data_IF_625955329730
#
_entry.id   IF_625955329730
#
_cell.length_a   1.000
_cell.length_b   1.000
_cell.length_c   1.000
_cell.angle_alpha   90.00
_cell.angle_beta   90.00
_cell.angle_gamma   90.00
#
_symmetry.space_group_name_H-M   'P 1'
#
loop_
_entity.id
_entity.type
_entity.pdbx_description
1 polymer ?
#
# COMPACT_ATOMS: atom_id res chain seq x y z
N UNK A 1 4.28 18.75 1.68
CA UNK A 1 3.37 19.95 1.29
C UNK A 1 2.42 21.02 2.38
N UNK A 2 3.20 20.69 3.44
CA UNK A 2 2.24 21.50 4.62
C UNK A 2 0.77 21.52 4.58
N UNK A 3 0.07 20.62 4.12
CA UNK A 3 -1.15 20.50 4.11
C UNK A 3 -1.98 21.47 3.12
N UNK A 4 -1.17 22.38 2.14
CA UNK A 4 -2.10 23.34 0.98
C UNK A 4 -2.42 23.05 0.24
N UNK A 5 -1.44 21.81 -0.61
CA UNK A 5 -1.07 21.77 -1.73
C UNK A 5 -1.21 19.79 -1.09
N UNK A 6 -1.66 19.07 -2.39
CA UNK A 6 -1.75 17.25 -2.60
C UNK A 6 -1.21 17.02 -4.26
N UNK A 7 -0.07 16.49 -3.95
CA UNK A 7 0.66 15.89 -5.39
C UNK A 7 -0.85 15.21 -6.25
N UNK A 8 -1.07 15.48 -7.46
CA UNK A 8 -2.16 14.88 -8.13
C UNK A 8 -1.64 14.02 -9.01
N UNK A 9 -2.02 12.64 -8.94
CA UNK A 9 -1.52 11.41 -9.74
C UNK A 9 -2.44 10.99 -10.63
N UNK A 10 -3.77 12.05 -11.11
CA UNK A 10 -4.81 11.77 -11.58
C UNK A 10 -5.61 10.70 -10.95
N UNK A 11 -6.77 10.19 -12.07
CA UNK A 11 -7.68 9.28 -11.28
C UNK A 11 -7.25 7.46 -11.39
N UNK A 12 -7.71 6.97 -10.14
CA UNK A 12 -7.89 5.75 -10.64
C UNK A 12 -8.84 5.08 -11.70
N UNK A 13 -7.99 4.21 -12.44
CA UNK A 13 -8.75 3.81 -13.50
C UNK A 13 -9.49 2.81 -13.70
N UNK A 14 -9.58 2.41 -12.49
CA UNK A 14 -10.44 0.88 -11.74
C UNK A 14 -11.60 0.77 -12.07
N UNK A 15 -12.05 -0.63 -11.94
CA UNK A 15 -13.50 -1.43 -12.42
C UNK A 15 -13.87 -0.85 -14.23
N UNK A 16 -15.31 -0.60 -14.50
CA UNK A 16 -15.58 -0.06 -15.72
C UNK A 16 -15.28 0.92 -16.22
N UNK A 17 -14.73 1.24 -17.14
CA UNK A 17 -13.80 2.67 -17.72
C UNK A 17 -14.34 3.54 -19.06
N UNK A 18 -15.24 2.47 -19.48
CA UNK A 18 -15.70 3.47 -20.77
C UNK A 18 -16.93 4.00 -20.81
N UNK A 19 -17.20 5.55 -21.16
CA UNK A 19 -18.38 5.90 -21.26
C UNK A 19 -19.34 5.91 -22.19
N UNK A 20 -20.68 5.79 -22.26
CA UNK A 20 -21.35 5.13 -23.37
C UNK A 20 -21.35 5.96 -24.43
N UNK A 21 -20.90 7.57 -24.30
CA UNK A 21 -21.12 8.01 -25.38
C UNK A 21 -19.50 8.58 -25.79
N UNK A 22 -19.03 7.37 -25.91
CA UNK A 22 -17.32 7.23 -25.95
C UNK A 22 -17.37 6.29 -27.73
N UNK A 23 -18.38 6.37 -27.80
CA UNK A 23 -18.86 5.46 -29.45
C UNK A 23 -17.75 4.19 -29.14
N UNK A 24 -17.23 3.64 -28.72
CA UNK A 24 -16.14 2.73 -28.37
C UNK A 24 -17.25 1.03 -27.86
N UNK A 25 -17.03 0.59 -28.14
CA UNK A 25 -18.24 -0.83 -27.65
C UNK A 25 -16.88 -1.58 -27.80
N UNK A 26 -16.93 -3.17 -27.25
CA UNK A 26 -17.79 -3.25 -26.02
C UNK A 26 -17.18 -2.33 -25.28
N UNK A 27 -18.04 -2.09 -23.52
CA UNK A 27 -17.63 -1.73 -22.35
C UNK A 27 -16.24 -2.22 -21.83
N UNK A 28 -15.36 -1.61 -22.27
CA UNK A 28 -14.13 -2.15 -21.07
C UNK A 28 -13.46 -2.00 -19.87
N UNK A 29 -13.65 -2.74 -19.05
CA UNK A 29 -13.15 -3.35 -17.81
C UNK A 29 -11.79 -2.48 -17.52
N UNK A 30 -10.95 -2.03 -16.49
CA UNK A 30 -9.52 -1.64 -16.34
C UNK A 30 -8.45 -2.80 -16.98
N UNK A 31 -7.17 -2.65 -17.71
CA UNK A 31 -6.63 -3.88 -18.07
C UNK A 31 -5.60 -4.04 -17.29
N UNK A 32 -5.33 -3.11 -15.98
CA UNK A 32 -4.71 -3.22 -14.94
C UNK A 32 -4.94 -4.66 -14.29
N UNK A 33 -3.87 -5.35 -14.09
CA UNK A 33 -4.20 -7.04 -13.23
C UNK A 33 -4.38 -6.52 -11.55
N UNK A 34 -5.01 -7.54 -11.16
CA UNK A 34 -5.10 -7.03 -9.24
C UNK A 34 -3.56 -6.14 -8.92
N UNK A 35 -2.49 -7.21 -8.84
CA UNK A 35 -1.09 -6.34 -8.46
C UNK A 35 -0.87 -5.02 -8.42
N UNK A 36 -1.12 -4.92 -10.00
CA UNK A 36 -1.11 -3.17 -10.80
C UNK A 36 -2.06 -2.25 -9.89
N UNK A 37 -3.36 -3.18 -9.65
CA UNK A 37 -4.31 -2.25 -9.44
C UNK A 37 -3.70 -1.76 -7.56
N UNK A 38 -3.25 -2.90 -6.91
CA UNK A 38 -2.87 -3.00 -5.62
C UNK A 38 -1.45 -1.98 -5.47
N UNK A 39 -0.61 -2.09 -6.82
CA UNK A 39 0.67 -1.15 -6.82
C UNK A 39 0.17 0.48 -6.85
N UNK A 40 -0.76 0.88 -7.62
CA UNK A 40 -1.27 1.93 -8.22
C UNK A 40 -2.01 2.51 -6.87
N UNK A 41 -2.88 1.72 -6.25
CA UNK A 41 -3.56 2.21 -5.01
C UNK A 41 -3.00 2.46 -3.81
N UNK A 42 -1.70 1.70 -3.70
CA UNK A 42 -0.78 2.20 -2.38
C UNK A 42 -0.18 3.40 -3.01
N UNK A 43 0.24 3.31 -3.99
CA UNK A 43 1.23 4.63 -4.32
C UNK A 43 0.87 6.00 -4.14
N UNK A 44 -0.53 5.25 -4.46
CA UNK A 44 -1.51 7.35 -4.69
C UNK A 44 -1.86 7.43 -3.00
N UNK A 45 -2.14 6.46 -2.10
CA UNK A 45 -2.14 6.32 -0.65
C UNK A 45 -0.65 7.10 0.01
N UNK A 46 0.37 6.45 -0.73
CA UNK A 46 1.67 6.76 -0.03
C UNK A 46 2.38 8.60 -0.09
N UNK A 47 1.78 8.55 -1.34
CA UNK A 47 2.00 10.01 -1.62
C UNK A 47 1.24 10.80 -1.28
N UNK A 48 0.52 10.25 -0.66
CA UNK A 48 -1.14 11.43 0.03
C UNK A 48 -2.08 12.03 -1.38
N UNK A 49 -1.88 11.54 -2.40
CA UNK A 49 -2.96 11.68 -3.36
C UNK A 49 -4.46 11.97 -3.56
N UNK A 50 -5.01 12.83 -3.63
CA UNK A 50 -6.43 12.60 -4.09
C UNK A 50 -6.76 11.29 -4.66
N UNK A 51 -7.76 10.78 -4.25
CA UNK A 51 -8.26 9.32 -4.50
C UNK A 51 -9.83 9.32 -5.24
N UNK A 52 -9.72 9.89 -6.42
CA UNK A 52 -10.53 9.88 -7.30
C UNK A 52 -11.04 8.99 -8.58
N UNK A 53 -11.88 7.97 -7.98
CA UNK A 53 -12.63 6.94 -8.46
C UNK A 53 -12.90 6.99 -9.70
N UNK A 54 -12.54 6.75 -11.24
CA UNK A 54 -12.72 6.75 -12.69
C UNK A 54 -13.72 6.04 -13.03
N UNK A 55 -14.08 5.24 -12.75
CA UNK A 55 -15.49 3.61 -12.89
C UNK A 55 -16.79 4.13 -13.08
N UNK A 56 -17.31 3.36 -13.39
CA UNK A 56 -18.79 3.27 -13.02
C UNK A 56 -19.07 2.59 -11.19
N UNK A 57 -19.46 3.23 -10.71
CA UNK A 57 -19.77 3.28 -9.32
C UNK A 57 -20.67 1.99 -8.75
N UNK A 58 -21.62 2.04 -10.10
CA UNK A 58 -22.89 0.98 -10.00
C UNK A 58 -22.67 -0.21 -10.52
N UNK A 59 -21.53 -0.39 -10.52
CA UNK A 59 -21.14 -1.85 -11.27
C UNK A 59 -19.20 -2.29 -11.06
N UNK A 60 -19.32 -1.95 -9.12
CA UNK A 60 -18.45 -2.17 -8.77
C UNK A 60 -18.16 -3.78 -8.33
N UNK A 61 -16.87 -4.92 -8.87
CA UNK A 61 -16.68 -5.87 -7.85
C UNK A 61 -15.92 -6.18 -6.68
N UNK A 62 -16.28 -7.19 -6.27
CA UNK A 62 -15.94 -7.04 -4.41
C UNK A 62 -14.64 -6.91 -4.69
N UNK A 63 -13.35 -7.22 -5.05
CA UNK A 63 -12.00 -6.74 -5.80
C UNK A 63 -11.52 -5.44 -5.47
N UNK A 64 -12.35 -4.72 -6.71
CA UNK A 64 -12.29 -2.95 -6.58
C UNK A 64 -12.81 -2.43 -5.32
N UNK A 65 -14.10 -2.88 -5.04
CA UNK A 65 -14.39 -2.50 -3.55
C UNK A 65 -13.72 -2.97 -2.65
N UNK A 66 -13.09 -3.53 -2.24
CA UNK A 66 -11.70 -3.94 -1.73
C UNK A 66 -10.62 -3.42 -1.51
N UNK A 67 -10.12 -2.78 -3.34
CA UNK A 67 -9.24 -1.93 -2.77
C UNK A 67 -9.76 -0.53 -2.55
N UNK A 68 -11.23 0.02 -2.48
CA UNK A 68 -11.22 1.60 -2.18
C UNK A 68 -11.91 1.61 -1.01
N UNK A 69 -11.85 0.37 -0.12
CA UNK A 69 -12.72 0.43 1.44
C UNK A 69 -11.81 -0.48 2.32
N UNK A 70 -10.81 0.05 1.88
CA UNK A 70 -9.34 -0.98 2.76
C UNK A 70 -8.95 0.41 3.70
N UNK A 71 -9.63 0.50 5.14
CA UNK A 71 -9.60 1.20 6.01
C UNK A 71 -7.99 1.26 6.28
N UNK A 72 -7.21 1.03 6.18
CA UNK A 72 -6.03 0.86 6.87
C UNK A 72 -4.94 1.76 6.09
N UNK A 73 -5.44 1.59 4.54
CA UNK A 73 -4.37 2.02 3.57
C UNK A 73 -5.23 3.66 3.35
N UNK A 74 -6.71 3.85 3.58
CA UNK A 74 -7.28 4.78 3.81
C UNK A 74 -7.07 5.90 4.85
N UNK A 75 -6.59 5.21 6.07
CA UNK A 75 -6.01 6.08 7.38
C UNK A 75 -4.27 6.52 6.59
N UNK A 76 -3.86 5.51 6.10
CA UNK A 76 -2.80 6.14 5.41
C UNK A 76 -2.24 7.30 4.79
N UNK A 77 -3.42 7.45 3.61
CA UNK A 77 -3.49 8.13 2.70
C UNK A 77 -3.89 9.68 3.79
N UNK A 78 -5.02 9.41 4.69
CA UNK A 78 -5.19 10.72 5.15
C UNK A 78 -4.42 11.18 5.90
N UNK A 79 -3.99 10.30 7.35
CA UNK A 79 -3.06 10.77 8.52
C UNK A 79 -1.63 10.60 8.58
N UNK A 80 -1.16 9.70 7.39
CA UNK A 80 -0.22 9.38 7.69
C UNK A 80 1.13 10.66 7.32
N UNK A 81 2.21 10.95 8.33
CA UNK A 81 2.99 11.95 7.59
C UNK A 81 4.92 11.49 7.68
N UNK A 82 5.44 12.42 7.09
CA UNK A 82 6.92 12.10 6.76
C UNK A 82 6.52 10.95 5.45
N UNK A 83 6.00 10.94 4.74
CA UNK A 83 5.68 10.37 3.15
C UNK A 83 6.99 10.54 2.48
N UNK A 84 7.89 9.79 2.06
CA UNK A 84 8.83 9.91 1.15
C UNK A 84 9.41 8.92 0.72
N UNK A 85 9.88 9.12 -0.53
CA UNK A 85 10.50 7.87 -1.61
C UNK A 85 11.68 7.45 -0.84
N UNK A 86 12.55 6.30 -0.26
CA UNK A 86 13.08 5.55 0.32
C UNK A 86 14.27 5.33 -0.56
N UNK A 87 13.89 4.65 -1.59
CA UNK A 87 14.90 4.12 -2.79
C UNK A 87 13.87 4.49 -3.91
N UNK A 88 14.57 4.82 -5.24
CA UNK A 88 13.89 3.84 -6.19
C UNK A 88 15.13 3.90 -7.57
N UNK A 89 14.96 2.39 -7.86
CA UNK A 89 15.26 2.04 -9.27
C UNK A 89 14.57 1.46 -10.46
N UNK A 90 15.57 1.12 -11.84
CA UNK A 90 14.60 0.75 -12.46
C UNK A 90 13.80 -0.69 -12.33
N UNK A 91 14.28 -1.47 -11.39
CA UNK A 91 14.25 -2.81 -10.96
C UNK A 91 12.62 -2.45 -9.90
N UNK A 92 12.86 -1.80 -8.86
CA UNK A 92 11.82 -1.93 -7.39
C UNK A 92 11.98 -0.27 -6.77
N UNK A 93 11.10 0.18 -6.15
CA UNK A 93 10.51 1.68 -5.66
C UNK A 93 10.33 0.90 -4.08
N UNK A 94 10.74 1.92 -2.81
CA UNK A 94 10.64 1.73 -1.51
C UNK A 94 9.81 3.32 -0.85
N UNK A 95 8.58 3.08 -0.23
CA UNK A 95 8.22 4.16 -0.09
C UNK A 95 8.59 3.96 1.30
N UNK A 96 8.64 4.92 2.10
CA UNK A 96 7.82 4.97 3.92
C UNK A 96 7.51 6.02 4.60
N UNK A 97 6.35 5.85 4.98
CA UNK A 97 5.70 6.75 5.91
C UNK A 97 5.45 6.86 7.32
N UNK A 98 5.35 7.61 8.69
CA UNK A 98 4.65 7.53 9.79
C UNK A 98 3.15 7.41 9.92
N UNK A 99 2.98 6.23 10.62
CA UNK A 99 1.72 6.32 10.86
C UNK A 99 1.41 6.95 11.88
N UNK A 100 0.08 6.93 12.81
CA UNK A 100 -0.11 7.29 14.33
C UNK A 100 0.80 6.76 15.49
N UNK A 101 1.23 7.39 16.48
CA UNK A 101 2.00 6.32 17.26
C UNK A 101 3.06 5.48 16.60
N UNK A 102 3.95 4.71 17.79
CA UNK A 102 4.78 4.11 16.70
C UNK A 102 5.24 2.94 15.85
N UNK A 103 4.07 3.49 15.06
CA UNK A 103 3.92 2.68 13.65
C UNK A 103 4.26 3.31 12.50
N UNK A 104 4.82 2.25 11.73
CA UNK A 104 5.19 3.13 10.35
C UNK A 104 4.86 1.89 8.74
N UNK A 105 4.60 2.92 8.17
CA UNK A 105 4.10 2.66 6.50
C UNK A 105 5.67 1.78 5.78
N UNK A 106 5.46 0.70 4.75
CA UNK A 106 6.49 1.00 3.94
C UNK A 106 6.33 0.33 2.88
N UNK A 107 5.64 0.99 1.69
CA UNK A 107 5.65 0.35 0.41
C UNK A 107 7.19 -0.24 -0.62
N UNK A 108 6.98 -1.54 -0.49
CA UNK A 108 7.92 -2.41 -1.39
C UNK A 108 7.42 -2.59 -3.20
N UNK A 109 7.49 -2.02 -3.86
CA UNK A 109 7.11 -1.87 -4.97
C UNK A 109 8.11 -2.83 -6.40
N UNK A 110 7.42 -3.65 -6.78
CA UNK A 110 8.01 -4.89 -7.73
C UNK A 110 7.73 -4.43 -9.25
N UNK A 111 8.66 -3.49 -9.71
CA UNK A 111 8.93 -3.03 -11.59
C UNK A 111 9.06 -3.84 -12.68
N UNK A 112 9.27 -5.07 -11.90
CA UNK A 112 9.66 -6.47 -12.67
C UNK A 112 8.80 -7.37 -13.35
N UNK A 113 9.19 -7.84 -13.84
CA UNK A 113 7.95 -8.84 -14.58
C UNK A 113 7.92 -10.52 -13.77
N UNK A 114 9.02 -10.62 -12.69
CA UNK A 114 9.27 -11.93 -11.99
C UNK A 114 8.87 -11.61 -10.77
N UNK A 115 8.58 -12.44 -9.66
CA UNK A 115 8.34 -12.50 -8.74
C UNK A 115 9.64 -12.35 -8.06
N UNK A 116 10.75 -10.95 -6.69
CA UNK A 116 11.02 -10.89 -6.64
C UNK A 116 11.14 -10.37 -5.01
N UNK A 117 12.43 -11.16 -4.41
CA UNK A 117 12.66 -10.73 -3.14
C UNK A 117 12.77 -8.86 -2.67
N UNK A 118 12.10 -8.61 -2.49
CA UNK A 118 12.58 -6.84 -2.26
C UNK A 118 13.06 -6.95 -0.66
N UNK A 119 14.31 -6.04 -0.67
CA UNK A 119 14.99 -5.99 0.77
C UNK A 119 14.84 -4.00 0.84
N UNK A 120 15.10 -3.35 2.47
CA UNK A 120 15.11 -2.28 2.92
C UNK A 120 16.15 -2.71 4.07
N UNK A 121 16.90 -1.66 4.02
CA UNK A 121 17.03 -1.80 5.64
C UNK A 121 16.58 -0.72 6.40
N UNK A 122 16.62 -0.93 7.84
CA UNK A 122 15.79 -0.43 8.82
C UNK A 122 16.33 0.86 9.03
N UNK A 123 17.56 1.12 9.42
CA UNK A 123 18.02 2.64 9.15
C UNK A 123 17.60 3.55 7.94
N UNK A 124 17.61 2.72 6.67
CA UNK A 124 17.04 3.50 5.41
C UNK A 124 15.41 4.03 5.61
N UNK A 125 14.76 3.33 6.73
CA UNK A 125 13.41 3.54 7.04
C UNK A 125 13.31 4.67 8.05
N UNK A 126 14.70 4.45 8.72
CA UNK A 126 14.50 5.14 10.05
C UNK A 126 14.21 4.80 11.19
N UNK A 127 14.38 3.41 11.17
CA UNK A 127 13.80 2.53 12.59
C UNK A 127 15.19 2.31 13.21
N UNK A 128 15.12 1.83 14.14
CA UNK A 128 16.57 1.06 15.06
C UNK A 128 16.94 0.15 14.50
N UNK A 129 18.07 0.02 14.08
CA UNK A 129 18.75 -1.53 13.26
C UNK A 129 18.78 -2.97 14.49
N UNK A 130 18.92 -2.71 15.74
CA UNK A 130 18.77 -3.39 16.77
C UNK A 130 18.01 -3.82 17.35
N UNK A 131 16.84 -3.66 17.00
CA UNK A 131 15.24 -3.90 17.08
C UNK A 131 14.86 -4.97 16.21
N UNK A 132 13.45 -5.60 16.73
CA UNK A 132 13.15 -7.15 15.55
C UNK A 132 11.77 -6.03 15.45
N UNK A 133 10.82 -5.92 14.29
CA UNK A 133 9.49 -5.27 14.15
C UNK A 133 8.43 -6.47 13.52
N UNK A 134 7.08 -6.40 14.46
CA UNK A 134 6.04 -7.16 13.55
C UNK A 134 5.72 -6.02 12.67
N UNK A 135 5.44 -6.94 11.46
CA UNK A 135 4.60 -6.39 10.08
C UNK A 135 3.44 -7.41 9.85
N UNK A 136 2.73 -6.38 9.29
CA UNK A 136 1.46 -7.01 8.73
C UNK A 136 1.54 -6.15 7.45
N UNK A 137 0.93 -7.15 5.78
CA UNK A 137 0.99 -6.79 4.98
C UNK A 137 -0.50 -6.13 4.86
N UNK A 138 -0.83 -5.32 4.52
CA UNK A 138 -2.12 -4.40 4.52
C UNK A 138 -3.28 -4.87 3.12
N UNK A 139 -2.73 -5.55 2.13
CA UNK A 139 -3.50 -6.00 1.03
C UNK A 139 -4.05 -7.67 1.60
N UNK A 140 -3.22 -8.11 2.09
CA UNK A 140 -3.18 -9.93 2.36
C UNK A 140 -3.16 -9.96 3.79
N UNK A 141 -3.23 -9.22 4.48
CA UNK A 141 -3.40 -9.47 6.00
C UNK A 141 -2.59 -10.33 6.40
N UNK A 142 -1.31 -11.18 5.87
CA UNK A 142 -0.03 -11.89 6.23
C UNK A 142 0.79 -11.14 7.48
N UNK A 143 1.04 -11.68 8.37
CA UNK A 143 2.11 -11.20 9.26
C UNK A 143 3.19 -12.05 9.78
N UNK A 144 4.27 -10.84 10.05
CA UNK A 144 5.95 -11.53 10.31
C UNK A 144 6.80 -10.75 10.45
N UNK A 145 7.42 -11.32 11.66
CA UNK A 145 8.29 -10.34 12.21
C UNK A 145 9.64 -10.23 10.95
N UNK A 146 10.35 -9.06 11.23
CA UNK A 146 11.21 -8.34 10.41
C UNK A 146 12.27 -8.18 11.03
N UNK A 147 13.53 -8.62 11.39
CA UNK A 147 14.58 -8.96 11.98
C UNK A 147 16.12 -8.38 10.68
N UNK A 148 17.31 -8.79 11.79
CA UNK A 148 18.53 -8.43 11.05
C UNK A 148 19.18 -6.72 10.54
N UNK A 149 17.97 -6.10 11.08
CA UNK A 149 18.44 -4.69 10.68
C UNK A 149 17.54 -4.26 9.11
N UNK A 150 16.50 -5.05 8.88
CA UNK A 150 15.81 -5.29 7.62
C UNK A 150 14.87 -5.67 7.47
N UNK A 151 13.94 -4.89 6.37
CA UNK A 151 12.25 -5.82 6.20
C UNK A 151 12.90 -6.37 4.39
N UNK A 152 12.33 -7.68 4.45
CA UNK A 152 12.66 -8.41 3.39
C UNK A 152 10.95 -9.43 2.94
N UNK A 153 10.85 -9.17 1.90
CA UNK A 153 9.24 -9.71 0.99
C UNK A 153 9.40 -10.34 -0.14
N UNK A 154 9.27 -11.31 -0.42
CA UNK A 154 9.13 -11.78 -2.35
C UNK A 154 7.58 -11.03 -2.36
N UNK A 155 7.61 -10.55 -3.68
CA UNK A 155 6.69 -9.07 -4.44
C UNK A 155 6.21 -10.02 -5.62
N UNK A 156 5.24 -10.45 -6.02
CA UNK A 156 4.45 -10.56 -7.37
C UNK A 156 4.95 -9.56 -8.51
N UNK A 157 5.36 -9.75 -9.63
CA UNK A 157 5.15 -8.99 -11.13
C UNK A 157 4.48 -7.86 -10.89
N UNK A 158 5.32 -6.26 -11.15
CA UNK A 158 4.03 -5.63 -10.97
C UNK A 158 3.31 -4.80 -9.70
N UNK A 159 3.33 -5.88 -8.32
CA UNK A 159 2.89 -5.62 -7.07
C UNK A 159 4.19 -5.04 -6.02
N UNK A 160 3.05 -5.12 -5.24
CA UNK A 160 3.26 -4.13 -3.78
C UNK A 160 2.98 -5.18 -2.53
N UNK A 161 4.45 -4.69 -1.46
CA UNK A 161 3.75 -5.21 -0.66
C UNK A 161 3.53 -4.11 0.35
N UNK A 162 2.75 -4.04 1.37
CA UNK A 162 2.52 -2.52 1.62
C UNK A 162 2.01 -3.03 3.37
N UNK A 163 3.59 -2.60 4.03
CA UNK A 163 3.50 -3.52 5.28
C UNK A 163 3.21 -2.05 5.95
N UNK A 164 2.55 -2.60 7.33
CA UNK A 164 2.48 -1.30 8.39
C UNK A 164 3.53 -2.55 9.78
N UNK A 165 4.53 -1.79 10.14
CA UNK A 165 5.41 -2.47 11.13
C UNK A 165 5.32 -1.20 12.85
N UNK A 166 5.67 -2.04 13.27
CA UNK A 166 5.66 -1.80 15.11
C UNK A 166 6.93 -2.65 15.07
N UNK A 167 7.54 -2.15 16.16
CA UNK A 167 8.62 -2.13 17.02
C UNK A 167 8.10 -3.93 17.85
N UNK A 168 8.32 -4.98 17.94
CA UNK A 168 8.29 -6.25 18.62
C UNK A 168 8.09 -5.75 20.17
N UNK A 169 7.18 -5.56 21.05
CA UNK A 169 7.22 -5.83 22.52
C UNK A 169 8.70 -6.40 23.17
N UNK A 170 9.39 -5.56 23.82
CA UNK A 170 10.20 -6.35 24.61
C UNK A 170 9.48 -6.53 25.77
N UNK A 171 9.54 -8.30 25.69
CA UNK A 171 8.85 -9.55 26.63
C UNK A 171 7.28 -8.33 27.46
N UNK A 172 6.28 -8.82 27.07
CA UNK A 172 4.90 -8.64 28.05
C UNK A 172 4.08 -8.43 27.42
N UNK A 173 3.76 -7.79 26.29
CA UNK A 173 2.11 -7.56 25.38
C UNK A 173 1.67 -8.23 23.92
N UNK A 174 1.73 -9.21 24.23
CA UNK A 174 0.54 -9.89 23.13
C UNK A 174 -0.40 -8.66 22.08
N UNK A 175 -0.06 -8.78 20.98
CA UNK A 175 -0.82 -7.91 20.49
C UNK A 175 -2.07 -8.67 20.70
N UNK A 176 -3.21 -7.92 20.75
CA UNK A 176 -4.61 -8.41 21.17
C UNK A 176 -4.54 -7.80 19.70
N UNK A 177 -5.27 -8.68 18.79
CA UNK A 177 -6.09 -8.87 17.65
C UNK A 177 -7.34 -8.43 18.38
N UNK A 178 -7.96 -7.65 18.41
CA UNK A 178 -9.60 -7.31 18.96
C UNK A 178 -10.37 -7.64 17.25
N UNK A 179 -10.69 -9.07 17.50
CA UNK A 179 -11.52 -9.83 16.38
C UNK A 179 -12.97 -9.33 17.01
N UNK A 180 -13.17 -8.10 16.24
CA UNK A 180 -14.53 -7.13 16.03
C UNK A 180 -15.32 -8.39 15.71
N UNK A 181 -15.97 -9.25 16.27
CA UNK A 181 -16.77 -10.43 15.33
C UNK A 181 -18.50 -9.77 15.82
N UNK A 182 -19.39 -9.68 15.35
CA UNK A 182 -20.50 -9.44 15.25
C UNK A 182 -21.67 -8.77 16.34
N UNK A 183 -22.15 -7.94 15.61
CA UNK A 183 -23.78 -7.32 15.51
C UNK A 183 -23.96 -6.80 14.38
#
# INVERSE_FOLDING_TARGET
LGGMSWPDMDMLPFGVISSPNSGRLPYRNTSLTHDEQRSQMTLWAIVKSPLMFGGAATQLDAFTMGLLANREVLEMNAKSTDNRRVNSSSAHAVWAAKASGDWSYVGLFNRLASTTTLTTSFASLGLQSDQDYDSIDLWTGKTAVQSDGKVSVSVAPHGVALLKLAECAKSGRALLVERGGAR
#
